data_IF_299374997223
#
_entry.id   IF_299374997223
#
_cell.length_a   1.000
_cell.length_b   1.000
_cell.length_c   1.000
_cell.angle_alpha   90.00
_cell.angle_beta   90.00
_cell.angle_gamma   90.00
#
_symmetry.space_group_name_H-M   'P 1'
#
loop_
_entity.id
_entity.type
_entity.pdbx_description
1 polymer ?
#
# COMPACT_ATOMS: atom_id res chain seq x y z
N UNK A 1 6.12 -1.53 -17.94
CA UNK A 1 7.40 -0.81 -17.39
C UNK A 1 6.87 -0.34 -15.86
N UNK A 2 6.28 0.47 -15.24
CA UNK A 2 6.17 0.83 -13.88
C UNK A 2 6.97 -0.45 -12.49
N UNK A 3 5.60 -1.18 -12.81
CA UNK A 3 6.14 -2.67 -11.95
C UNK A 3 7.50 -3.39 -12.23
N UNK A 4 8.25 -3.35 -13.12
CA UNK A 4 9.31 -3.65 -13.27
C UNK A 4 10.48 -2.66 -12.75
N UNK A 5 10.07 -0.91 -13.13
CA UNK A 5 10.89 0.10 -11.88
C UNK A 5 11.33 -0.63 -10.32
N UNK A 6 9.99 -0.79 -10.31
CA UNK A 6 9.63 -0.98 -8.57
C UNK A 6 10.06 -2.45 -8.06
N UNK A 7 10.37 -3.24 -8.79
CA UNK A 7 10.97 -4.70 -8.09
C UNK A 7 12.35 -4.59 -8.18
N UNK A 8 13.21 -3.38 -9.76
CA UNK A 8 14.39 -3.61 -10.09
C UNK A 8 14.77 -2.72 -8.73
N UNK A 9 14.36 -1.64 -8.44
CA UNK A 9 14.51 -0.92 -7.07
C UNK A 9 14.48 -1.54 -5.44
N UNK A 10 13.90 -2.45 -5.95
CA UNK A 10 13.89 -3.44 -4.31
C UNK A 10 15.68 -4.19 -4.43
N UNK A 11 15.28 -5.03 -5.53
CA UNK A 11 16.23 -6.14 -5.93
C UNK A 11 17.89 -5.38 -5.71
N UNK A 12 18.01 -4.24 -6.55
CA UNK A 12 19.07 -3.59 -6.37
C UNK A 12 19.63 -3.34 -4.86
N UNK A 13 18.58 -2.69 -3.81
CA UNK A 13 18.78 -2.34 -2.72
C UNK A 13 19.17 -3.66 -1.63
N UNK A 14 18.06 -4.59 -2.22
CA UNK A 14 19.12 -6.01 -1.16
C UNK A 14 20.46 -6.31 -1.99
N UNK A 15 20.37 -6.39 -3.21
CA UNK A 15 21.77 -6.44 -3.63
C UNK A 15 22.97 -5.66 -3.12
N UNK A 16 22.74 -4.10 -2.88
CA UNK A 16 23.62 -2.96 -2.38
C UNK A 16 23.96 -3.52 -0.71
N UNK A 17 22.76 -3.96 -0.35
CA UNK A 17 22.42 -3.98 1.13
C UNK A 17 23.48 -5.27 1.63
N UNK A 18 24.26 -6.32 0.71
CA UNK A 18 24.11 -7.89 1.49
C UNK A 18 23.14 -9.09 1.57
N UNK A 19 21.80 -8.44 0.76
CA UNK A 19 20.51 -9.46 0.80
C UNK A 19 19.77 -8.97 2.48
N UNK A 20 19.94 -7.89 3.16
CA UNK A 20 19.24 -7.30 4.26
C UNK A 20 18.24 -6.13 3.62
N UNK A 21 17.05 -6.36 3.56
CA UNK A 21 16.31 -5.41 3.25
C UNK A 21 15.48 -5.14 4.68
N UNK A 22 16.16 -3.99 5.17
CA UNK A 22 15.57 -3.05 6.34
C UNK A 22 13.82 -2.10 6.00
N UNK A 23 13.35 -2.51 7.22
CA UNK A 23 11.68 -1.28 6.89
C UNK A 23 12.41 -0.07 6.72
N UNK A 24 13.36 0.40 6.92
CA UNK A 24 13.22 1.72 6.68
C UNK A 24 13.73 2.26 5.24
N UNK A 25 14.75 1.31 4.93
CA UNK A 25 14.92 1.35 3.31
C UNK A 25 13.92 0.67 2.22
N UNK A 26 12.75 -0.32 2.30
CA UNK A 26 11.66 0.09 1.70
C UNK A 26 10.95 0.67 2.02
N UNK A 27 10.70 1.46 3.18
CA UNK A 27 9.98 2.09 3.04
C UNK A 27 10.67 3.87 2.21
N UNK A 28 11.81 4.24 1.96
CA UNK A 28 12.12 5.09 1.53
C UNK A 28 12.23 4.88 0.19
N UNK A 29 12.30 3.98 -0.44
CA UNK A 29 12.52 2.91 -2.02
C UNK A 29 10.56 3.08 -2.10
N UNK A 30 9.77 2.87 -1.50
CA UNK A 30 8.34 2.85 -1.52
C UNK A 30 7.76 4.31 -2.06
N UNK A 31 7.96 5.56 -0.33
CA UNK A 31 8.23 6.58 -0.95
C UNK A 31 8.33 7.46 -2.19
N UNK A 32 9.87 7.03 -2.38
CA UNK A 32 11.03 7.50 -4.06
C UNK A 32 9.70 6.91 -5.27
N UNK A 33 9.21 5.60 -4.62
CA UNK A 33 8.62 5.61 -6.26
C UNK A 33 7.56 5.75 -6.61
N UNK A 34 6.76 6.00 -5.39
CA UNK A 34 5.39 6.94 -5.69
C UNK A 34 5.29 8.65 -5.84
N UNK A 35 6.60 9.35 -4.94
CA UNK A 35 6.81 10.28 -5.27
C UNK A 35 7.29 11.21 -6.86
N UNK A 36 7.61 10.19 -7.45
CA UNK A 36 8.24 9.63 -8.87
C UNK A 36 7.48 9.40 -9.87
N UNK A 37 5.95 8.99 -9.61
CA UNK A 37 5.06 8.42 -10.71
C UNK A 37 5.25 8.85 -12.07
N UNK A 38 4.91 10.71 -11.62
CA UNK A 38 5.26 11.52 -12.83
C UNK A 38 6.35 11.48 -13.82
N UNK A 39 7.68 10.94 -13.26
CA UNK A 39 8.31 10.87 -14.57
C UNK A 39 8.51 9.32 -14.96
N UNK A 40 7.50 8.70 -14.44
CA UNK A 40 7.18 7.41 -15.56
C UNK A 40 5.84 7.56 -16.25
N UNK A 41 5.28 8.93 -16.50
CA UNK A 41 4.18 8.88 -17.58
C UNK A 41 3.02 8.95 -16.67
N UNK A 42 2.86 8.52 -15.23
CA UNK A 42 1.45 8.76 -14.28
C UNK A 42 1.08 10.32 -14.62
N UNK A 43 0.01 10.74 -14.88
CA UNK A 43 -1.42 12.08 -14.57
C UNK A 43 -2.50 11.49 -14.14
N UNK A 44 -3.07 12.87 -14.08
CA UNK A 44 -4.44 13.20 -13.03
C UNK A 44 -5.22 11.78 -13.68
N UNK A 45 -5.03 11.20 -14.62
CA UNK A 45 -6.47 10.58 -15.53
C UNK A 45 -5.79 9.23 -15.15
N UNK A 46 -4.95 9.05 -15.09
CA UNK A 46 -4.17 7.59 -14.25
C UNK A 46 -3.36 6.80 -13.13
N UNK A 47 -2.95 7.97 -12.80
CA UNK A 47 -2.07 7.88 -11.42
C UNK A 47 -2.88 7.02 -10.50
N UNK A 48 -4.19 7.01 -10.20
CA UNK A 48 -4.83 5.79 -9.03
C UNK A 48 -4.69 4.46 -9.95
N UNK A 49 -4.72 4.37 -11.15
CA UNK A 49 -4.66 2.94 -11.08
C UNK A 49 -3.21 2.47 -11.29
N UNK A 50 -1.96 3.31 -11.79
CA UNK A 50 -0.60 3.62 -11.76
C UNK A 50 -0.42 2.74 -10.59
N UNK A 51 -1.07 3.70 -9.51
CA UNK A 51 -0.38 3.51 -7.94
C UNK A 51 -1.10 2.05 -7.47
N UNK A 52 -2.04 1.77 -8.00
CA UNK A 52 -2.48 0.89 -7.67
C UNK A 52 -1.77 -0.34 -8.16
N UNK A 53 -1.91 -0.71 -9.55
CA UNK A 53 -0.80 -1.65 -10.02
C UNK A 53 0.95 -1.48 -9.19
N UNK A 54 1.43 -0.70 -8.87
CA UNK A 54 2.71 -0.55 -8.77
C UNK A 54 2.98 -1.10 -6.82
N UNK A 55 1.91 -0.20 -6.26
CA UNK A 55 1.40 -1.24 -4.76
C UNK A 55 1.35 -2.82 -4.73
N UNK A 56 0.30 -3.33 -6.01
CA UNK A 56 0.38 -4.92 -6.14
C UNK A 56 1.73 -5.39 -6.04
N UNK A 57 2.36 -5.07 -7.34
CA UNK A 57 3.46 -5.76 -7.75
C UNK A 57 4.45 -5.58 -6.82
N UNK A 58 4.61 -4.68 -5.77
CA UNK A 58 5.65 -4.28 -4.34
C UNK A 58 5.38 -5.55 -3.41
N UNK A 59 3.91 -5.13 -3.16
CA UNK A 59 3.81 -6.42 -2.08
C UNK A 59 3.61 -7.50 -2.31
N UNK A 60 3.36 -7.75 -3.50
CA UNK A 60 3.89 -9.45 -4.00
C UNK A 60 5.13 -10.01 -4.17
N UNK A 61 6.09 -8.59 -4.96
CA UNK A 61 7.40 -8.91 -4.56
C UNK A 61 7.90 -9.31 -3.31
N UNK A 62 7.84 -8.20 -2.22
CA UNK A 62 8.28 -8.49 -0.99
C UNK A 62 7.79 -9.82 0.02
N UNK A 63 6.35 -10.02 -0.66
CA UNK A 63 6.03 -10.98 -0.53
C UNK A 63 6.47 -12.62 -0.65
N UNK A 64 7.35 -12.46 -1.95
CA UNK A 64 8.08 -14.03 -2.31
C UNK A 64 9.28 -13.64 -2.10
N UNK A 65 9.98 -12.60 -1.59
CA UNK A 65 11.20 -12.24 -1.01
C UNK A 65 12.28 -13.70 0.18
N UNK A 66 11.11 -14.60 0.50
CA UNK A 66 11.45 -15.36 1.33
C UNK A 66 11.83 -15.22 3.26
N UNK A 67 11.27 -13.79 3.46
CA UNK A 67 10.98 -13.21 4.23
C UNK A 67 10.79 -14.18 5.70
N UNK A 68 10.97 -13.90 6.71
CA UNK A 68 10.28 -14.33 8.22
C UNK A 68 9.08 -14.19 8.18
N UNK A 69 7.92 -14.64 8.48
CA UNK A 69 6.81 -13.51 9.17
C UNK A 69 6.51 -12.45 9.76
N UNK A 70 7.67 -12.75 10.63
CA UNK A 70 7.41 -11.03 11.62
C UNK A 70 8.22 -10.30 11.02
N UNK A 71 9.26 -10.35 10.21
CA UNK A 71 10.10 -9.35 8.98
C UNK A 71 9.21 -8.91 7.90
N UNK A 72 8.31 -9.63 7.55
CA UNK A 72 7.35 -9.54 6.32
C UNK A 72 6.17 -8.29 7.22
N UNK A 73 5.85 -8.72 7.95
CA UNK A 73 4.85 -8.15 8.92
C UNK A 73 5.51 -6.27 8.72
N UNK A 74 6.92 -6.08 9.39
CA UNK A 74 7.29 -5.16 9.61
C UNK A 74 7.92 -4.10 7.99
N UNK A 75 7.91 -5.18 7.28
CA UNK A 75 8.46 -4.96 6.03
C UNK A 75 7.05 -4.24 5.17
N UNK A 76 6.23 -5.35 5.22
CA UNK A 76 5.04 -4.39 4.17
C UNK A 76 4.23 -2.92 4.91
N UNK A 77 3.76 -3.45 6.59
CA UNK A 77 3.94 -1.93 7.24
C UNK A 77 5.05 -0.62 6.83
N UNK A 78 6.29 -1.05 6.72
CA UNK A 78 7.12 0.35 6.37
C UNK A 78 6.47 0.52 4.86
N UNK A 79 6.61 -0.60 3.59
CA UNK A 79 6.24 -0.18 2.61
C UNK A 79 5.16 0.50 2.10
N UNK A 80 3.87 0.20 3.06
CA UNK A 80 2.40 1.21 2.56
C UNK A 80 2.63 1.90 3.48
N UNK A 81 2.81 2.43 4.41
CA UNK A 81 3.68 4.21 4.69
C UNK A 81 4.37 4.54 4.02
N UNK A 82 5.70 4.29 3.18
CA UNK A 82 6.24 4.78 2.32
C UNK A 82 5.31 4.69 1.50
N UNK A 83 4.70 4.26 0.85
CA UNK A 83 3.49 4.12 -0.50
C UNK A 83 2.59 5.53 -0.27
N UNK A 84 2.17 5.90 1.14
CA UNK A 84 1.45 6.96 1.10
C UNK A 84 2.03 8.11 1.75
N UNK A 85 3.13 8.02 2.21
CA UNK A 85 4.33 9.56 2.00
C UNK A 85 4.48 9.86 0.81
N UNK A 86 4.62 8.86 -0.63
CA UNK A 86 5.46 9.31 -1.49
C UNK A 86 4.14 10.26 -2.39
N UNK A 87 3.14 9.35 -1.72
CA UNK A 87 1.66 9.95 -2.56
C UNK A 87 1.46 11.35 -1.71
N UNK A 88 1.78 11.73 -0.38
CA UNK A 88 1.84 13.13 0.22
C UNK A 88 3.10 13.91 -0.53
N UNK A 89 3.96 13.73 -1.05
CA UNK A 89 5.00 13.70 -2.06
C UNK A 89 4.81 14.06 -3.19
N UNK A 90 3.76 13.70 -3.90
CA UNK A 90 3.70 13.98 -5.68
C UNK A 90 3.65 15.05 -5.73
N UNK A 91 3.96 15.77 -6.90
CA UNK A 91 3.91 16.76 -7.57
C UNK A 91 3.37 16.79 -9.21
N UNK A 92 2.06 16.84 -8.84
CA UNK A 92 1.09 16.79 -10.53
C UNK A 92 0.26 17.65 -10.42
N UNK A 93 0.08 18.37 -11.74
CA UNK A 93 -0.78 19.22 -12.04
C UNK A 93 -2.10 18.43 -11.65
N UNK A 94 -3.09 19.05 -10.85
CA UNK A 94 -4.75 18.82 -10.62
C UNK A 94 -4.46 17.50 -9.43
N UNK A 95 -3.21 17.37 -8.92
CA UNK A 95 -3.16 17.06 -7.61
C UNK A 95 -4.11 17.31 -6.54
N UNK A 96 -5.46 17.06 -6.10
CA UNK A 96 -6.57 17.76 -5.60
C UNK A 96 -7.15 17.03 -4.61
N UNK A 97 -7.75 16.98 -3.26
CA UNK A 97 -8.08 16.05 -2.77
C UNK A 97 -8.69 14.73 -2.79
N UNK A 98 -9.70 14.83 -4.13
CA UNK A 98 -10.40 13.97 -4.80
C UNK A 98 -9.75 12.84 -5.33
N UNK A 99 -8.19 13.27 -5.89
CA UNK A 99 -7.78 12.46 -6.96
C UNK A 99 -6.72 11.76 -5.45
N UNK A 100 -6.11 12.38 -4.16
CA UNK A 100 -5.98 11.61 -3.43
C UNK A 100 -6.17 10.57 -2.76
N UNK A 101 -7.91 11.04 -2.56
CA UNK A 101 -8.44 10.03 -2.14
C UNK A 101 -8.78 8.95 -3.07
N UNK A 102 -9.10 8.78 -4.57
CA UNK A 102 -8.83 7.74 -5.19
C UNK A 102 -7.27 6.93 -4.98
N UNK A 103 -6.52 7.45 -4.79
CA UNK A 103 -5.22 6.90 -5.08
C UNK A 103 -5.15 6.71 -4.26
N UNK A 104 -5.28 6.42 -3.17
CA UNK A 104 -5.46 5.70 -1.03
C UNK A 104 -6.16 4.52 -1.41
N UNK A 105 -7.46 4.98 -1.99
CA UNK A 105 -8.30 3.61 -2.41
C UNK A 105 -7.61 2.63 -3.16
N UNK A 106 -7.02 2.68 -4.01
CA UNK A 106 -6.66 1.95 -5.22
C UNK A 106 -5.17 1.30 -4.71
N UNK A 107 -4.48 2.16 -3.78
CA UNK A 107 -3.31 1.78 -2.46
C UNK A 107 -3.95 0.69 -1.85
N UNK A 108 -4.91 0.65 -1.28
CA UNK A 108 -5.95 -0.36 -0.32
C UNK A 108 -6.10 -1.63 -1.47
N UNK A 109 -6.50 -1.41 -2.85
CA UNK A 109 -6.97 -2.35 -3.46
C UNK A 109 -6.17 -2.85 -4.08
N UNK A 110 -4.56 -2.65 -3.93
CA UNK A 110 -3.55 -3.13 -5.15
C UNK A 110 -2.77 -3.95 -4.06
N UNK A 111 -2.94 -3.91 -2.50
CA UNK A 111 -2.18 -4.11 -1.60
C UNK A 111 -2.93 -5.33 -1.54
N UNK A 112 -4.29 -5.53 -1.26
CA UNK A 112 -4.73 -6.87 -1.03
C UNK A 112 -4.80 -7.77 -2.69
N UNK A 113 -4.44 -7.02 -3.98
CA UNK A 113 -4.39 -7.85 -5.23
C UNK A 113 -2.80 -8.26 -4.94
N UNK A 114 -2.07 -7.73 -4.16
CA UNK A 114 -0.30 -8.09 -3.84
C UNK A 114 -0.35 -9.42 -2.92
N UNK A 115 -1.29 -9.64 -1.55
CA UNK A 115 -1.42 -10.65 -0.84
C UNK A 115 -2.22 -11.46 -1.30
N UNK A 116 -2.88 -11.73 -2.39
CA UNK A 116 -3.58 -12.80 -2.78
C UNK A 116 -2.51 -13.70 -3.41
N UNK A 117 -1.64 -13.67 -3.79
CA UNK A 117 -0.63 -14.39 -4.21
C UNK A 117 0.91 -14.90 -3.29
N UNK A 118 0.56 -14.47 -1.95
CA UNK A 118 1.26 -14.66 -0.90
C UNK A 118 1.22 -16.33 -0.18
N UNK A 119 -0.24 -16.19 0.07
CA UNK A 119 -0.40 -17.24 0.94
C UNK A 119 -1.74 -17.62 0.86
N UNK A 120 -2.48 -19.03 1.45
CA UNK A 120 -3.45 -19.63 1.18
C UNK A 120 -4.10 -19.69 2.54
N UNK A 121 -2.96 -19.39 3.56
CA UNK A 121 -3.46 -19.20 5.18
C UNK A 121 -4.14 -17.80 5.37
N UNK A 122 -5.45 -18.21 5.84
CA UNK A 122 -5.99 -17.02 6.53
C UNK A 122 -5.60 -15.65 7.75
N UNK A 123 -5.02 -16.73 8.63
CA UNK A 123 -4.73 -16.08 9.76
C UNK A 123 -3.29 -15.20 9.19
N UNK A 124 -1.96 -15.75 8.56
CA UNK A 124 -1.21 -15.11 7.49
C UNK A 124 -1.80 -13.75 6.97
N UNK A 125 -2.90 -14.15 5.85
CA UNK A 125 -3.42 -13.06 5.16
C UNK A 125 -4.01 -11.89 6.37
N UNK A 126 -4.72 -12.23 7.58
CA UNK A 126 -5.25 -11.11 8.39
C UNK A 126 -4.07 -10.46 9.11
N UNK A 127 -3.08 -11.48 9.11
CA UNK A 127 -2.19 -10.55 10.05
C UNK A 127 -1.43 -9.41 8.63
N UNK A 128 -0.70 -10.05 7.47
CA UNK A 128 -0.20 -8.68 6.35
C UNK A 128 -1.43 -7.80 6.01
N UNK A 129 -2.91 -8.20 5.78
CA UNK A 129 -3.63 -7.29 5.78
C UNK A 129 -3.43 -6.06 7.26
N UNK A 130 -3.17 -6.20 7.84
CA UNK A 130 -3.16 -5.89 9.06
C UNK A 130 -2.26 -4.61 9.12
N UNK A 131 -0.94 -5.65 8.58
CA UNK A 131 0.11 -4.77 8.93
C UNK A 131 0.45 -3.30 7.74
N UNK A 132 -0.22 -4.15 6.53
CA UNK A 132 -0.48 -2.34 5.55
C UNK A 132 -1.32 -1.67 6.29
N UNK A 133 -2.46 -2.10 6.66
CA UNK A 133 -3.73 -1.04 7.26
C UNK A 133 -3.12 -0.34 7.86
N UNK A 134 -2.04 -0.80 8.95
CA UNK A 134 -1.41 -0.09 9.57
C UNK A 134 -0.65 1.03 9.61
N UNK A 135 0.31 0.52 8.57
CA UNK A 135 1.37 1.35 7.96
C UNK A 135 0.93 2.43 6.98
N UNK A 136 -0.16 2.35 6.09
CA UNK A 136 -0.45 3.45 5.74
C UNK A 136 -1.37 4.43 6.39
N UNK A 137 -1.96 3.97 7.34
CA UNK A 137 -2.88 5.01 8.57
C UNK A 137 -1.84 5.90 8.97
N UNK A 138 -0.19 5.25 9.82
CA UNK A 138 0.70 6.19 9.81
C UNK A 138 1.27 7.22 8.61
N UNK A 139 1.18 6.75 8.02
CA UNK A 139 1.31 7.33 6.61
C UNK A 139 0.49 8.52 6.49
N UNK A 140 -0.64 8.23 6.41
CA UNK A 140 -1.76 8.73 6.24
C UNK A 140 -1.57 10.61 7.13
N UNK A 141 -1.23 9.73 8.38
CA UNK A 141 -1.29 10.55 9.64
C UNK A 141 -0.73 11.50 9.95
N UNK A 142 1.02 11.54 8.68
CA UNK A 142 2.14 12.16 8.17
C UNK A 142 1.19 13.42 7.27
N UNK A 143 0.83 12.53 5.90
CA UNK A 143 0.17 13.35 4.84
C UNK A 143 -0.53 14.12 5.16
N UNK A 144 -1.46 14.34 6.22
CA UNK A 144 -2.70 14.93 6.07
C UNK A 144 -2.70 16.29 6.30
N UNK A 145 -1.96 16.90 7.19
CA UNK A 145 -1.60 18.60 6.95
C UNK A 145 -0.98 18.81 5.80
N UNK A 146 -0.66 18.09 4.98
CA UNK A 146 -0.26 19.20 3.00
C UNK A 146 -1.33 19.18 2.73
N UNK A 147 -2.68 18.10 2.79
CA UNK A 147 -3.99 18.58 2.46
C UNK A 147 -5.21 19.42 3.31
N UNK A 148 -4.54 20.26 4.19
CA UNK A 148 -5.72 20.59 5.30
C UNK A 148 -6.91 21.87 4.38
N UNK A 149 -5.82 22.14 3.15
CA UNK A 149 -6.98 23.14 2.36
C UNK A 149 -8.01 22.38 1.93
N UNK A 150 -8.35 21.03 1.85
CA UNK A 150 -9.00 20.22 0.76
C UNK A 150 -10.47 19.80 1.07
N UNK A 151 -10.75 20.07 2.14
CA UNK A 151 -11.24 19.04 3.41
C UNK A 151 -11.44 18.35 3.62
N UNK A 152 -10.14 17.32 3.41
CA UNK A 152 -10.00 15.86 3.64
C UNK A 152 -9.41 15.59 4.89
N UNK A 153 -10.03 14.76 5.66
CA UNK A 153 -9.61 14.64 7.28
C UNK A 153 -9.06 12.76 7.06
N UNK A 154 -8.04 12.71 8.15
CA UNK A 154 -8.20 11.33 8.16
C UNK A 154 -8.55 9.89 7.73
N UNK A 155 -9.64 10.14 8.88
CA UNK A 155 -10.94 9.35 8.86
C UNK A 155 -11.76 9.25 6.86
N UNK A 156 -11.92 10.29 6.36
CA UNK A 156 -12.09 9.96 5.19
C UNK A 156 -11.02 8.52 4.27
N UNK A 157 -9.70 9.44 4.53
CA UNK A 157 -8.78 8.88 3.72
C UNK A 157 -8.49 7.25 4.10
N UNK A 158 -8.83 6.92 5.23
CA UNK A 158 -8.51 5.82 5.47
C UNK A 158 -9.79 4.80 5.34
N UNK A 159 -10.84 5.71 5.23
CA UNK A 159 -12.32 4.96 4.76
C UNK A 159 -12.20 4.77 3.29
N UNK A 160 -11.31 5.58 2.74
CA UNK A 160 -11.32 5.24 1.20
C UNK A 160 -10.45 3.96 1.10
N UNK A 161 -9.03 3.80 2.20
CA UNK A 161 -8.12 2.77 1.82
C UNK A 161 -9.05 1.53 1.69
N UNK A 162 -9.54 1.74 3.38
CA UNK A 162 -10.35 0.04 3.66
C UNK A 162 -11.76 -0.11 2.62
N UNK A 163 -11.84 0.63 1.97
CA UNK A 163 -13.06 0.43 0.85
C UNK A 163 -12.19 -0.02 -0.18
N UNK A 164 -11.05 0.44 -0.32
CA UNK A 164 -10.37 -0.65 -1.49
C UNK A 164 -9.57 -1.72 -1.44
N UNK A 165 -9.29 -1.82 0.06
CA UNK A 165 -9.10 -3.58 0.70
C UNK A 165 -10.03 -4.29 0.34
N UNK A 166 -11.73 -3.53 0.80
CA UNK A 166 -12.55 -4.46 0.81
C UNK A 166 -13.03 -4.63 -0.67
N UNK A 167 -12.85 -3.87 -1.58
CA UNK A 167 -13.61 -4.16 -2.94
C UNK A 167 -12.48 -5.46 -3.61
N UNK A 168 -11.58 -5.80 -3.27
CA UNK A 168 -10.76 -6.94 -3.15
C UNK A 168 -10.35 -8.08 -2.74
N UNK A 169 -11.08 -8.45 -1.80
CA UNK A 169 -11.37 -9.54 -0.51
C UNK A 169 -11.28 -10.70 -1.44
N UNK A 170 -12.97 -10.28 -2.75
CA UNK A 170 -12.96 -12.05 -2.87
C UNK A 170 -12.27 -12.30 -3.81
N UNK A 171 -11.04 -11.46 -4.04
CA UNK A 171 -9.90 -12.42 -4.62
C UNK A 171 -9.18 -13.60 -3.58
N UNK A 172 -9.07 -13.05 -2.23
CA UNK A 172 -8.20 -13.91 -1.63
C UNK A 172 -8.32 -15.28 -1.96
N UNK A 173 -7.54 -16.00 -1.36
CA UNK A 173 -7.74 -18.04 -1.74
C UNK A 173 -8.05 -18.22 -0.62
N UNK A 174 -9.12 -18.11 0.18
CA UNK A 174 -9.84 -18.47 1.37
C UNK A 174 -11.25 -18.67 0.81
N UNK A 175 -12.37 -19.64 1.74
CA UNK A 175 -13.61 -19.71 1.49
C UNK A 175 -14.21 -18.22 2.05
N UNK A 176 -15.60 -18.64 1.75
CA UNK A 176 -16.27 -17.17 1.84
C UNK A 176 -16.31 -16.91 3.67
N UNK A 177 -16.15 -17.57 4.61
CA UNK A 177 -15.95 -17.61 5.61
C UNK A 177 -15.30 -16.71 6.30
N UNK A 178 -13.85 -17.19 5.84
CA UNK A 178 -12.45 -16.12 6.22
C UNK A 178 -12.63 -15.09 5.01
N UNK A 179 -12.89 -14.99 4.22
CA UNK A 179 -13.65 -13.77 3.75
C UNK A 179 -14.43 -12.50 4.53
N UNK A 180 -15.59 -13.39 4.70
CA UNK A 180 -16.40 -12.28 6.18
C UNK A 180 -15.32 -12.02 7.34
N UNK A 181 -14.45 -12.94 7.92
CA UNK A 181 -13.59 -12.35 9.00
C UNK A 181 -12.81 -11.14 8.47
N UNK A 182 -12.19 -11.30 7.17
CA UNK A 182 -11.21 -10.25 6.74
C UNK A 182 -12.05 -8.93 6.44
N UNK A 183 -13.21 -8.94 6.23
CA UNK A 183 -14.04 -8.16 6.14
C UNK A 183 -14.36 -7.22 7.48
N UNK A 184 -14.73 -7.80 8.46
CA UNK A 184 -14.89 -7.59 9.87
C UNK A 184 -13.22 -7.09 10.25
N UNK A 185 -12.46 -7.66 10.12
CA UNK A 185 -11.16 -7.36 10.21
C UNK A 185 -10.85 -5.37 9.95
N UNK A 186 -11.11 -5.35 9.03
CA UNK A 186 -11.35 -4.21 8.39
C UNK A 186 -12.16 -3.22 8.79
N UNK A 187 -13.56 -3.62 8.78
CA UNK A 187 -13.95 -3.07 9.53
C UNK A 187 -14.13 -2.38 11.06
N UNK A 188 -13.25 -3.16 11.98
CA UNK A 188 -12.94 -3.24 13.15
C UNK A 188 -11.52 -2.53 13.25
N UNK A 189 -10.33 -2.24 11.98
CA UNK A 189 -9.19 -1.23 12.08
C UNK A 189 -10.11 -0.11 11.57
N UNK A 190 -11.39 0.23 11.23
CA UNK A 190 -11.77 2.13 11.00
C UNK A 190 -12.39 1.82 12.17
N UNK A 191 -12.91 1.60 13.15
CA UNK A 191 -13.57 2.05 14.29
C UNK A 191 -12.60 2.26 15.51
N UNK A 192 -11.51 1.98 15.41
CA UNK A 192 -10.72 1.98 16.27
C UNK A 192 -9.58 3.57 16.24
N UNK A 193 -10.43 4.48 15.35
CA UNK A 193 -9.86 6.03 15.36
C UNK A 193 -11.02 7.09 15.68
#
# INVERSE_FOLDING_TARGET
>A
MISLVGTIAIDATMISSGGALSAGMLQTIATTLFQNLSAAGANSGNLSGISGTLMSTLVAHVGKGGFRAADLQTLLQSLSSGAVLGVGNLNINGLGGQLVSEIVKQIGAGSITGISGISNNSAILQTLISAITKGSQNGLGQIIGKFSGSGLNLKDLLSNLIAGQSSKIGILPVGSVQQTVISLLLQALMSKI
#
